data_IF_592651774362
#
_entry.id   IF_592651774362
#
_cell.length_a   1.000
_cell.length_b   1.000
_cell.length_c   1.000
_cell.angle_alpha   90.00
_cell.angle_beta   90.00
_cell.angle_gamma   90.00
#
_symmetry.space_group_name_H-M   'P 1'
#
loop_
_entity.id
_entity.type
_entity.pdbx_description
1 polymer ?
#
# COMPACT_ATOMS: atom_id res chain seq x y z
N UNK A 1 -12.26 9.29 15.32
CA UNK A 1 -11.14 8.37 15.20
C UNK A 1 -9.73 9.21 15.64
N UNK A 2 -9.12 9.42 16.58
CA UNK A 2 -7.88 10.49 15.95
C UNK A 2 -6.49 9.65 16.38
N UNK A 3 -5.93 9.98 15.63
CA UNK A 3 -4.56 9.43 15.79
C UNK A 3 -3.17 9.77 16.51
N UNK A 4 -2.99 9.23 17.61
CA UNK A 4 -2.01 10.00 18.32
C UNK A 4 -0.98 9.44 18.21
N UNK A 5 0.20 10.66 18.71
CA UNK A 5 1.75 10.46 18.58
C UNK A 5 2.54 9.79 19.30
N UNK A 6 2.90 8.78 20.22
CA UNK A 6 3.47 8.17 20.89
C UNK A 6 5.11 7.86 20.52
N UNK A 7 5.82 8.54 21.73
CA UNK A 7 7.45 7.60 21.65
C UNK A 7 7.32 6.18 21.39
N UNK A 8 8.37 5.80 20.70
CA UNK A 8 8.39 4.08 21.01
C UNK A 8 8.74 3.75 21.60
N UNK A 9 9.62 4.20 22.72
CA UNK A 9 9.99 3.84 24.05
C UNK A 9 9.10 4.12 25.04
N UNK A 10 8.26 4.85 25.09
CA UNK A 10 7.05 5.36 25.79
C UNK A 10 5.67 4.18 25.86
N UNK A 11 5.53 3.85 24.45
CA UNK A 11 4.79 2.65 24.21
C UNK A 11 5.27 1.32 24.50
N UNK A 12 6.55 1.22 24.53
CA UNK A 12 7.25 -0.11 24.88
C UNK A 12 7.20 -0.43 27.10
N UNK A 13 6.73 1.07 27.16
CA UNK A 13 6.99 1.20 28.80
C UNK A 13 5.53 1.03 29.12
N UNK A 14 4.54 0.35 28.09
CA UNK A 14 3.34 0.52 28.58
C UNK A 14 1.73 1.31 28.28
N UNK A 15 2.95 2.61 27.86
CA UNK A 15 1.93 3.84 27.70
C UNK A 15 1.19 3.86 26.47
N UNK A 16 -0.21 3.41 26.75
CA UNK A 16 -1.22 2.88 25.67
C UNK A 16 -1.79 4.15 25.77
N UNK A 17 -2.51 5.12 24.80
CA UNK A 17 -3.57 6.19 25.28
C UNK A 17 -4.76 6.47 24.49
N UNK A 18 -4.55 5.20 23.29
CA UNK A 18 -5.60 5.03 22.40
C UNK A 18 -5.31 3.96 21.11
N UNK A 19 -6.73 4.31 20.32
CA UNK A 19 -7.38 2.96 19.72
C UNK A 19 -6.10 2.66 18.50
N UNK A 20 -5.48 4.01 17.80
CA UNK A 20 -4.40 3.91 17.28
C UNK A 20 -3.29 5.18 17.32
N UNK A 21 -1.92 4.55 17.69
CA UNK A 21 -0.86 5.49 17.85
C UNK A 21 0.14 5.13 16.64
N UNK A 22 0.39 6.44 16.21
CA UNK A 22 2.19 6.46 15.61
C UNK A 22 3.06 6.43 16.69
N UNK A 23 4.13 5.26 16.09
CA UNK A 23 4.96 5.45 17.29
C UNK A 23 6.31 6.43 16.20
N UNK A 24 6.89 6.73 17.16
CA UNK A 24 7.86 7.95 16.74
C UNK A 24 9.39 8.05 17.58
N UNK A 25 10.62 8.26 17.13
CA UNK A 25 11.62 8.13 17.89
C UNK A 25 11.85 9.67 18.66
N UNK A 26 11.68 9.75 19.73
CA UNK A 26 11.73 11.68 19.92
C UNK A 26 12.80 12.12 19.42
N UNK A 27 13.93 11.41 19.46
CA UNK A 27 15.54 12.01 19.00
C UNK A 27 15.79 12.82 18.02
N UNK A 28 14.96 10.86 16.46
CA UNK A 28 14.69 11.58 15.29
C UNK A 28 13.97 12.11 14.55
N UNK A 29 12.61 12.41 15.00
CA UNK A 29 11.56 12.62 14.89
C UNK A 29 10.81 11.07 13.52
N UNK A 30 11.56 10.62 13.41
CA UNK A 30 11.47 9.53 12.40
C UNK A 30 10.33 8.32 12.76
N UNK A 31 9.21 8.40 12.04
CA UNK A 31 7.87 7.33 12.31
C UNK A 31 8.74 5.90 12.79
N UNK A 32 8.13 4.92 13.35
CA UNK A 32 8.93 3.99 14.04
C UNK A 32 7.70 2.63 13.39
N UNK A 33 6.68 3.22 13.83
CA UNK A 33 5.60 2.41 13.23
C UNK A 33 4.35 3.00 13.60
N UNK A 34 2.85 1.71 13.22
CA UNK A 34 1.91 2.07 13.86
C UNK A 34 1.58 1.09 14.63
N UNK A 35 1.06 1.37 15.50
CA UNK A 35 -0.23 0.09 16.78
C UNK A 35 -0.93 0.74 16.11
N UNK A 36 -1.99 -0.42 16.97
CA UNK A 36 -3.60 -0.78 16.58
C UNK A 36 -4.08 -1.27 17.36
N UNK A 37 -4.28 -0.76 18.27
CA UNK A 37 -5.84 -1.76 19.81
C UNK A 37 -5.92 -3.33 18.48
N UNK A 38 -6.25 -4.40 19.45
CA UNK A 38 -6.35 -5.50 19.22
C UNK A 38 -7.99 -5.52 18.74
N UNK A 39 -8.89 -4.64 19.02
CA UNK A 39 -10.14 -4.64 18.69
C UNK A 39 -10.45 -4.24 17.11
N UNK A 40 -9.50 -3.99 16.28
CA UNK A 40 -9.55 -3.80 14.97
C UNK A 40 -8.96 -4.72 14.28
N UNK A 41 -8.14 -5.96 14.41
CA UNK A 41 -7.46 -6.86 14.28
C UNK A 41 -7.68 -7.52 13.05
N UNK A 42 -9.23 -7.85 13.32
CA UNK A 42 -9.79 -8.39 12.42
C UNK A 42 -10.02 -7.87 11.11
N UNK A 43 -10.50 -6.02 11.29
CA UNK A 43 -10.93 -5.21 10.15
C UNK A 43 -9.53 -5.27 9.43
N UNK A 44 -8.27 -4.92 10.21
CA UNK A 44 -7.18 -4.74 9.46
C UNK A 44 -6.42 -5.69 8.92
N UNK A 45 -6.56 -7.09 9.36
CA UNK A 45 -6.16 -8.15 8.87
C UNK A 45 -6.82 -8.33 7.22
N UNK A 46 -8.32 -7.75 7.29
CA UNK A 46 -9.44 -8.04 6.20
C UNK A 46 -8.69 -7.67 5.22
N UNK A 47 -8.68 -6.35 5.26
CA UNK A 47 -8.06 -5.00 4.67
C UNK A 47 -6.55 -5.46 3.76
N UNK A 48 -5.68 -5.94 4.80
CA UNK A 48 -4.43 -6.49 4.18
C UNK A 48 -4.28 -7.41 3.35
N UNK A 49 -5.54 -8.31 3.94
CA UNK A 49 -5.66 -9.80 2.61
C UNK A 49 -5.75 -8.91 1.38
N UNK A 50 -7.32 -8.26 1.53
CA UNK A 50 -7.61 -7.79 -0.08
C UNK A 50 -6.36 -6.86 -0.57
N UNK A 51 -5.70 -6.15 -0.25
CA UNK A 51 -4.99 -5.26 -0.61
C UNK A 51 -4.04 -6.57 -1.11
N UNK A 52 -3.14 -7.18 -0.95
CA UNK A 52 -2.44 -8.00 -1.31
C UNK A 52 -3.10 -8.93 -2.73
N UNK A 53 -4.60 -9.25 -2.36
CA UNK A 53 -4.91 -9.63 -3.38
C UNK A 53 -5.79 -8.76 -5.02
N UNK A 54 -6.01 -7.56 -4.47
CA UNK A 54 -5.64 -6.50 -5.64
C UNK A 54 -4.34 -6.56 -6.41
N UNK A 55 -3.70 -6.41 -5.59
CA UNK A 55 -2.44 -6.12 -5.89
C UNK A 55 -1.77 -7.50 -6.85
N UNK A 56 -1.69 -8.74 -6.25
CA UNK A 56 -1.38 -10.22 -7.02
C UNK A 56 -2.29 -10.24 -8.62
N UNK A 57 -3.80 -9.38 -8.58
CA UNK A 57 -4.41 -9.41 -9.47
C UNK A 57 -3.99 -8.34 -10.38
N UNK A 58 -4.17 -6.94 -10.33
CA UNK A 58 -3.29 -5.87 -10.65
C UNK A 58 -1.81 -6.30 -11.74
N UNK A 59 -0.94 -7.32 -10.98
CA UNK A 59 -0.04 -7.86 -11.62
C UNK A 59 0.06 -8.55 -12.85
N UNK A 60 -1.15 -9.76 -12.61
CA UNK A 60 -1.27 -10.87 -13.08
C UNK A 60 -2.19 -9.84 -14.80
N UNK A 61 -3.05 -9.30 -14.49
CA UNK A 61 -3.41 -8.23 -15.18
C UNK A 61 -2.11 -7.46 -16.04
N UNK A 62 -1.80 -7.10 -15.63
CA UNK A 62 -0.61 -5.86 -16.37
C UNK A 62 0.33 -7.43 -16.75
N UNK A 63 1.13 -8.31 -16.10
CA UNK A 63 1.59 -9.41 -17.03
C UNK A 63 1.25 -10.32 -18.72
N UNK A 64 -0.71 -10.05 -18.24
CA UNK A 64 -1.50 -10.44 -19.44
C UNK A 64 -1.63 -9.30 -20.61
N UNK A 65 -1.88 -8.48 -20.20
CA UNK A 65 -1.06 -7.19 -21.08
C UNK A 65 -0.23 -7.06 -21.81
N UNK A 66 0.76 -7.53 -21.44
CA UNK A 66 2.45 -7.69 -21.89
C UNK A 66 2.64 -8.79 -22.63
N UNK A 67 1.68 -9.94 -21.59
CA UNK A 67 1.70 -11.24 -22.94
C UNK A 67 1.07 -11.18 -24.58
N UNK A 68 -0.20 -10.28 -24.05
CA UNK A 68 -1.45 -10.12 -25.29
C UNK A 68 -0.67 -8.84 -25.66
N UNK A 69 0.26 -8.39 -25.83
CA UNK A 69 1.20 -7.80 -26.57
C UNK A 69 2.49 -8.31 -27.44
N UNK A 70 2.28 -9.43 -26.69
CA UNK A 70 3.34 -10.67 -27.39
C UNK A 70 2.85 -11.85 -28.09
N UNK A 71 0.77 -11.70 -28.10
CA UNK A 71 0.25 -13.34 -28.13
C UNK A 71 -0.33 -13.00 -29.52
N UNK A 72 -0.11 -12.28 -29.86
CA UNK A 72 -0.79 -11.83 -31.30
C UNK A 72 -0.42 -11.48 -32.23
N UNK A 73 0.44 -12.16 -32.97
CA UNK A 73 1.15 -11.80 -34.13
C UNK A 73 0.00 -10.94 -35.25
N UNK A 74 0.16 -9.94 -36.19
CA UNK A 74 -0.28 -8.98 -36.77
C UNK A 74 -0.20 -7.52 -36.71
N UNK A 75 0.52 -7.06 -37.33
CA UNK A 75 0.51 -5.18 -37.21
C UNK A 75 0.24 -4.52 -36.11
N UNK A 76 1.71 -3.39 -35.56
CA UNK A 76 1.02 -2.64 -35.39
C UNK A 76 2.02 -1.40 -34.18
N UNK A 77 3.21 -1.68 -34.27
CA UNK A 77 4.20 -0.52 -34.19
C UNK A 77 3.36 0.58 -32.93
N UNK A 78 4.57 0.35 -31.85
CA UNK A 78 4.79 1.30 -30.48
C UNK A 78 4.80 2.74 -30.55
N UNK A 79 4.77 2.63 -32.48
CA UNK A 79 5.15 4.27 -32.58
C UNK A 79 3.50 5.46 -32.64
N UNK A 80 2.47 4.85 -33.04
CA UNK A 80 1.40 5.40 -33.34
C UNK A 80 0.52 6.19 -32.65
N UNK A 81 0.99 6.05 -31.40
CA UNK A 81 -0.19 6.27 -30.11
C UNK A 81 -0.03 8.18 -29.65
N UNK A 82 1.55 8.19 -30.11
CA UNK A 82 2.01 9.75 -29.76
C UNK A 82 1.91 10.52 -30.72
N UNK A 83 1.19 10.28 -31.83
CA UNK A 83 0.91 10.93 -32.81
C UNK A 83 -0.20 11.54 -33.37
N UNK A 84 -1.46 11.00 -31.88
CA UNK A 84 -2.65 11.70 -32.17
C UNK A 84 -3.05 12.54 -31.44
N UNK A 85 -2.37 13.22 -30.67
CA UNK A 85 -2.78 14.45 -29.78
C UNK A 85 -2.19 15.91 -30.11
N UNK A 86 -2.04 15.77 -31.41
CA UNK A 86 -1.43 17.30 -31.85
C UNK A 86 -1.76 17.28 -33.44
N UNK A 87 -3.38 16.83 -33.44
CA UNK A 87 -4.18 17.29 -34.93
C UNK A 87 -5.64 17.88 -34.27
#
# INVERSE_FOLDING_TARGET
MTIKKVSFRDFLRGVVFGDILELVDKRTKKQKGLYISPKYAKEVLEFLKNKEDREKEAKKRALLDFIGAFGEGEEGTHSKIKAKKYE
#
